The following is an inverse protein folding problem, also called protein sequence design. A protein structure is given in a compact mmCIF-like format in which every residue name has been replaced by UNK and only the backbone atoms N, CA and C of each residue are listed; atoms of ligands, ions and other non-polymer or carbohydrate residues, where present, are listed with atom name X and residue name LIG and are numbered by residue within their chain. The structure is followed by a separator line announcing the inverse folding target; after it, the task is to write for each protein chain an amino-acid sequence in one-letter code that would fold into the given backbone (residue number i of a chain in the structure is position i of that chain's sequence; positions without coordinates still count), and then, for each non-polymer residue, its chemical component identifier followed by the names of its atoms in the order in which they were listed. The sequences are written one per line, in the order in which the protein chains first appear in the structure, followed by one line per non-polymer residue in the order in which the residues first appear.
data_IF_243168028555
#
_entry.id   IF_243168028555
#
_cell.length_a   1.000
_cell.length_b   1.000
_cell.length_c   1.000
_cell.angle_alpha   90.00
_cell.angle_beta   90.00
_cell.angle_gamma   90.00
#
_symmetry.space_group_name_H-M   'P 1'
#
loop_
_entity.id
_entity.type
_entity.pdbx_description
1 polymer ?
#
# COMPACT_ATOMS: atom_id res chain seq x y z
N UNK A 1 9.96 8.03 -12.98
CA UNK A 1 10.11 8.16 -11.53
C UNK A 1 9.77 6.53 -11.00
N UNK A 2 11.05 5.59 -10.50
CA UNK A 2 10.42 4.52 -10.14
C UNK A 2 9.71 4.63 -8.93
N UNK A 3 8.78 3.73 -8.83
CA UNK A 3 7.92 3.00 -7.46
C UNK A 3 8.24 1.54 -6.94
N UNK A 4 9.35 1.00 -7.84
CA UNK A 4 10.19 -0.39 -7.50
C UNK A 4 11.57 -0.39 -7.00
N UNK A 5 11.85 -1.02 -6.14
CA UNK A 5 12.93 -1.33 -5.78
C UNK A 5 13.51 -2.84 -5.65
N UNK A 6 14.97 -2.84 -5.36
CA UNK A 6 15.31 -4.02 -5.87
C UNK A 6 15.89 -4.40 -7.65
N UNK A 7 16.82 -5.03 -7.95
CA UNK A 7 17.61 -5.87 -8.53
C UNK A 7 16.93 -7.25 -9.05
N UNK A 8 17.93 -8.49 -8.33
CA UNK A 8 17.47 -9.38 -9.01
C UNK A 8 16.01 -9.88 -8.40
N UNK A 9 15.19 -9.64 -7.34
CA UNK A 9 13.76 -9.46 -6.85
C UNK A 9 13.33 -8.34 -6.83
N UNK A 10 12.36 -7.65 -7.45
CA UNK A 10 11.94 -6.37 -7.48
C UNK A 10 10.81 -6.19 -6.71
N UNK A 11 10.44 -5.25 -6.17
CA UNK A 11 9.15 -4.94 -5.30
C UNK A 11 8.40 -3.49 -5.72
N UNK A 12 7.15 -3.54 -6.45
CA UNK A 12 7.15 -2.96 -7.09
C UNK A 12 5.95 -2.35 -5.84
N UNK A 13 5.64 -1.12 -4.98
CA UNK A 13 4.20 -0.68 -4.35
C UNK A 13 3.39 0.02 -4.74
N UNK A 14 1.77 -0.02 -5.48
CA UNK A 14 0.78 0.57 -6.01
C UNK A 14 -0.17 0.84 -5.27
N UNK A 15 -0.75 1.73 -5.40
CA UNK A 15 -2.24 2.32 -4.94
C UNK A 15 -2.17 3.91 -3.70
N UNK A 16 -3.37 4.35 -3.51
CA UNK A 16 -3.34 5.23 -2.73
C UNK A 16 -4.27 5.11 -1.94
N UNK A 17 -4.17 6.19 -0.71
CA UNK A 17 -5.36 6.24 0.49
C UNK A 17 -6.51 5.95 0.73
N UNK A 18 -6.70 6.44 -0.54
CA UNK A 18 -8.10 6.91 -1.37
C UNK A 18 -8.49 5.82 -2.46
N UNK A 19 -7.83 5.29 -2.88
CA UNK A 19 -7.79 4.26 -4.06
C UNK A 19 -9.05 2.95 -3.61
N UNK A 20 -8.58 2.28 -5.14
CA UNK A 20 -10.06 1.23 -4.85
C UNK A 20 -8.99 0.13 -3.61
N UNK A 21 -7.98 -0.07 -4.19
CA UNK A 21 -7.14 -0.59 -3.02
C UNK A 21 -5.58 -0.45 -3.25
N UNK A 22 -4.89 -1.04 -2.15
CA UNK A 22 -3.34 -0.59 -2.27
C UNK A 22 -2.22 -2.18 -2.47
N UNK A 23 -1.41 -2.40 -2.54
CA UNK A 23 -0.74 -3.58 -2.67
C UNK A 23 0.76 -3.51 -2.96
N UNK A 24 1.09 -4.64 -3.57
CA UNK A 24 2.67 -5.15 -3.77
C UNK A 24 2.76 -5.87 -4.87
N UNK A 25 3.61 -6.00 -5.45
CA UNK A 25 3.83 -6.71 -6.69
C UNK A 25 5.67 -7.14 -6.63
N UNK A 26 6.01 -8.56 -6.27
CA UNK A 26 7.14 -9.00 -6.02
C UNK A 26 7.50 -9.68 -7.31
N UNK A 27 8.69 -9.06 -8.09
CA UNK A 27 9.25 -9.98 -9.17
C UNK A 27 9.72 -10.68 -8.84
N UNK A 28 10.09 -11.48 -9.96
CA UNK A 28 11.17 -12.60 -9.84
C UNK A 28 11.30 -13.01 -8.70
N UNK A 29 10.52 -13.24 -7.34
CA UNK A 29 10.46 -14.46 -6.26
C UNK A 29 10.90 -15.75 -6.88
N UNK A 30 12.06 -16.48 -5.99
CA UNK A 30 12.15 -18.08 -6.99
C UNK A 30 11.36 -18.76 -6.04
N UNK A 31 11.34 -19.74 -7.18
CA UNK A 31 9.83 -21.00 -6.96
C UNK A 31 9.78 -21.39 -6.06
N UNK A 32 9.23 -22.17 -5.32
CA UNK A 32 9.10 -23.10 -4.47
C UNK A 32 9.20 -22.91 -3.00
N UNK A 33 9.44 -21.39 -2.60
CA UNK A 33 9.08 -20.66 -1.88
C UNK A 33 7.82 -20.96 -0.75
N UNK A 34 7.60 -21.42 0.34
CA UNK A 34 6.20 -21.58 1.26
C UNK A 34 6.04 -20.14 1.54
N UNK A 35 4.55 -19.86 1.16
CA UNK A 35 3.78 -18.80 1.53
C UNK A 35 2.92 -19.01 2.61
N UNK A 36 3.41 -18.38 3.71
CA UNK A 36 2.53 -18.22 5.12
C UNK A 36 1.54 -17.84 4.82
N UNK A 37 0.55 -17.84 5.32
CA UNK A 37 -0.96 -16.39 5.78
C UNK A 37 -0.91 -16.58 6.89
N UNK A 38 -0.27 -17.09 7.92
CA UNK A 38 -0.35 -16.35 9.66
C UNK A 38 1.23 -15.39 9.16
N UNK A 39 1.99 -15.50 8.77
CA UNK A 39 3.17 -14.91 8.54
C UNK A 39 2.51 -13.31 8.46
N UNK A 40 2.48 -13.70 7.12
CA UNK A 40 1.38 -12.27 6.35
C UNK A 40 0.55 -11.29 7.11
N UNK A 41 -0.19 -11.93 8.08
CA UNK A 41 -1.42 -11.72 8.92
C UNK A 41 -0.55 -11.09 10.58
N UNK A 42 0.26 -11.66 10.24
CA UNK A 42 0.96 -10.90 11.83
C UNK A 42 1.48 -9.66 11.39
N UNK A 43 2.36 -9.84 10.73
CA UNK A 43 3.10 -8.45 9.54
C UNK A 43 1.93 -7.76 9.84
N UNK A 44 0.80 -7.68 8.75
CA UNK A 44 -0.30 -7.26 8.93
C UNK A 44 -1.03 -6.89 10.06
N UNK A 45 -1.05 -7.56 11.54
CA UNK A 45 -1.25 -7.14 12.73
C UNK A 45 -0.24 -5.68 13.16
N UNK A 46 0.87 -5.83 13.09
CA UNK A 46 1.56 -5.19 13.53
C UNK A 46 1.39 -3.86 13.04
N UNK A 47 0.82 -3.78 12.34
CA UNK A 47 0.82 -1.98 11.25
C UNK A 47 -0.45 -1.67 12.16
N UNK A 48 -1.12 -2.36 12.53
CA UNK A 48 -2.27 -2.31 12.97
C UNK A 48 -1.91 -0.90 13.94
N UNK A 49 -3.20 0.39 14.28
CA UNK A 49 -2.88 1.05 15.54
C UNK A 49 -3.16 0.72 16.65
N UNK A 50 -1.79 0.31 17.76
CA UNK A 50 -2.44 0.26 18.95
C UNK A 50 -1.74 1.36 20.04
N UNK A 51 -2.96 1.32 21.02
CA UNK A 51 -2.69 2.36 22.21
C UNK A 51 -2.99 4.17 21.61
N UNK A 52 -2.70 4.73 22.78
CA UNK A 52 -2.62 6.01 23.20
C UNK A 52 -2.69 7.34 21.95
N UNK A 53 -1.56 6.64 20.53
CA UNK A 53 -0.96 7.52 19.93
C UNK A 53 -1.21 7.18 18.65
N UNK A 54 -2.51 6.21 18.37
CA UNK A 54 -2.24 6.25 16.98
C UNK A 54 -3.23 6.64 16.49
N UNK A 55 -3.72 7.06 15.25
CA UNK A 55 -5.28 6.96 14.62
C UNK A 55 -6.32 6.12 15.23
N UNK A 56 -7.31 6.66 15.74
CA UNK A 56 -8.62 6.15 15.57
C UNK A 56 -9.14 4.74 14.35
N UNK A 57 -8.71 5.17 13.02
CA UNK A 57 -8.55 4.36 12.08
C UNK A 57 -8.68 2.88 12.31
N UNK A 58 -9.52 1.92 11.98
CA UNK A 58 -9.44 0.62 12.40
C UNK A 58 -9.69 0.12 11.20
N UNK A 59 -8.82 -0.61 10.42
CA UNK A 59 -9.03 -1.55 8.69
C UNK A 59 -8.58 -3.08 9.50
N UNK A 60 -9.47 -3.50 8.42
CA UNK A 60 -9.68 -5.17 8.49
C UNK A 60 -8.10 -5.77 7.85
N UNK A 61 -7.68 -4.60 7.30
CA UNK A 61 -6.39 -5.17 6.65
C UNK A 61 -6.42 -6.88 5.89
N UNK A 62 -7.90 -6.76 5.43
CA UNK A 62 -7.69 -8.33 4.42
C UNK A 62 -7.02 -7.90 3.01
N UNK A 63 -6.54 -9.61 2.89
CA UNK A 63 -5.53 -9.23 1.94
C UNK A 63 -5.62 -10.00 0.72
N UNK A 64 -5.73 -10.56 -0.36
CA UNK A 64 -5.90 -11.29 -1.63
C UNK A 64 -4.18 -11.22 -2.30
N UNK A 65 -4.13 -12.62 -2.18
CA UNK A 65 -3.12 -13.00 -3.14
C UNK A 65 -3.61 -13.62 -4.95
N UNK A 66 -3.26 -12.51 -5.72
CA UNK A 66 -3.77 -12.61 -7.02
C UNK A 66 -3.25 -13.46 -7.91
N UNK A 67 -2.08 -13.53 -7.93
CA UNK A 67 -1.00 -14.27 -8.70
C UNK A 67 -0.02 -14.73 -8.11
N UNK A 68 0.63 -15.39 -8.86
CA UNK A 68 2.40 -15.98 -8.15
C UNK A 68 2.62 -17.31 -7.10
N UNK A 69 1.38 -17.21 -6.97
CA UNK A 69 1.18 -18.62 -5.61
C UNK A 69 0.10 -19.94 -6.25
N UNK A 70 0.74 -20.70 -5.86
CA UNK A 70 0.47 -21.84 -6.32
C UNK A 70 0.15 -23.39 -5.48
N UNK A 71 -0.65 -23.95 -4.85
CA UNK A 71 -0.28 -24.68 -3.67
C UNK A 71 0.18 -24.45 -2.66
N UNK A 72 0.21 -23.33 -1.90
CA UNK A 72 0.99 -22.68 -1.10
C UNK A 72 2.49 -21.76 -1.17
N UNK A 73 2.76 -22.88 -2.62
CA UNK A 73 4.15 -21.91 -2.79
C UNK A 73 4.22 -20.81 -3.99
N UNK A 74 5.50 -20.51 -4.17
CA UNK A 74 5.82 -19.38 -5.03
C UNK A 74 5.69 -20.06 -6.42
N UNK A 75 5.60 -19.56 -7.44
CA UNK A 75 5.60 -20.22 -8.68
C UNK A 75 6.79 -19.71 -9.53
N UNK A 76 7.76 -18.93 -9.16
CA UNK A 76 8.51 -17.68 -9.81
C UNK A 76 8.14 -16.87 -10.45
N UNK A 77 6.54 -16.91 -11.19
CA UNK A 77 6.09 -15.72 -11.87
C UNK A 77 5.25 -14.69 -10.76
N UNK A 78 5.22 -13.21 -10.96
CA UNK A 78 5.00 -12.46 -10.55
C UNK A 78 4.28 -12.73 -9.59
N UNK A 79 4.64 -12.53 -8.15
CA UNK A 79 3.14 -12.23 -6.44
C UNK A 79 2.49 -11.15 -6.46
N UNK A 80 1.39 -10.63 -6.93
CA UNK A 80 0.31 -9.59 -6.35
C UNK A 80 -0.53 -9.65 -4.99
N UNK A 81 0.20 -8.96 -4.69
CA UNK A 81 -0.77 -9.25 -2.86
C UNK A 81 -1.46 -7.55 -3.28
N UNK A 82 -2.80 -7.41 -2.53
CA UNK A 82 -3.95 -6.93 -3.03
C UNK A 82 -4.41 -6.31 -1.51
N UNK A 83 -4.69 -5.15 -1.19
CA UNK A 83 -5.53 -4.82 0.21
C UNK A 83 -6.66 -3.91 -0.47
N UNK A 84 -7.64 -3.94 -0.49
CA UNK A 84 -8.64 -3.50 -0.83
C UNK A 84 -9.06 -2.42 0.56
N UNK A 85 -9.07 -0.87 -0.11
CA UNK A 85 -9.55 0.10 1.05
C UNK A 85 -10.92 0.39 1.27
N UNK A 86 -11.53 -0.28 2.49
CA UNK A 86 -12.54 -0.44 2.54
C UNK A 86 -13.60 0.58 3.55
N UNK A 87 -12.65 1.47 4.29
CA UNK A 87 -12.76 2.54 5.24
C UNK A 87 -12.57 3.99 4.67
N UNK A 88 -13.18 4.26 3.54
CA UNK A 88 -12.61 5.71 2.82
C UNK A 88 -13.93 6.69 3.14
N UNK A 89 -12.67 7.82 3.69
CA UNK A 89 -13.96 8.82 4.06
C UNK A 89 -13.73 10.07 2.87
N UNK A 90 -14.06 10.65 2.08
CA UNK A 90 -13.61 11.00 0.84
C UNK A 90 -14.02 12.65 1.12
N UNK A 91 -15.19 12.86 1.69
CA UNK A 91 -16.05 14.03 1.83
C UNK A 91 -14.60 15.28 2.60
N UNK A 92 -13.90 15.01 3.79
CA UNK A 92 -13.59 15.99 4.31
C UNK A 92 -12.29 16.86 3.40
N UNK A 93 -11.89 16.07 2.38
CA UNK A 93 -10.70 16.52 1.73
C UNK A 93 -11.01 17.53 0.33
N UNK A 94 -12.10 17.74 0.23
CA UNK A 94 -12.45 18.37 -0.77
C UNK A 94 -11.58 20.14 -0.61
N UNK A 95 -12.04 20.56 0.32
CA UNK A 95 -11.34 21.96 0.76
C UNK A 95 -9.85 22.44 0.72
N UNK A 96 -9.30 21.28 1.38
CA UNK A 96 -7.97 21.61 1.45
C UNK A 96 -7.25 20.86 0.39
N UNK A 97 -7.28 20.06 -0.54
CA UNK A 97 -7.28 19.66 -1.82
C UNK A 97 -5.97 20.80 -2.60
N UNK A 98 -6.26 21.92 -2.80
CA UNK A 98 -5.07 22.82 -3.28
C UNK A 98 -4.10 23.41 -2.65
N UNK A 99 -4.23 22.97 -0.84
CA UNK A 99 -3.12 23.72 0.23
C UNK A 99 -2.09 22.64 0.04
N UNK A 100 -0.85 22.82 0.12
CA UNK A 100 0.00 21.75 0.35
C UNK A 100 0.18 22.10 2.53
N UNK A 101 0.12 20.81 2.88
CA UNK A 101 -0.48 20.21 4.21
C UNK A 101 1.08 20.26 5.24
N UNK A 102 1.17 21.30 5.68
CA UNK A 102 3.07 21.12 6.77
C UNK A 102 2.95 19.61 7.24
N UNK A 103 3.92 19.33 7.27
CA UNK A 103 4.47 17.82 7.09
C UNK A 103 4.09 16.75 6.52
N UNK A 104 3.43 16.61 5.37
CA UNK A 104 3.13 16.31 4.14
C UNK A 104 3.60 16.21 3.16
N UNK A 105 3.57 14.72 2.25
CA UNK A 105 4.24 15.13 1.20
C UNK A 105 3.44 15.62 -0.13
N UNK A 106 2.56 16.53 0.26
CA UNK A 106 2.01 17.51 -0.75
C UNK A 106 2.89 18.37 -2.00
N UNK A 107 3.74 19.38 -1.08
CA UNK A 107 4.32 19.60 -1.92
C UNK A 107 5.55 18.95 -3.00
N UNK A 108 6.24 18.11 -2.72
CA UNK A 108 6.98 17.10 -3.06
C UNK A 108 6.24 15.99 -4.14
N UNK A 109 4.90 15.73 -3.97
CA UNK A 109 4.03 14.89 -4.56
C UNK A 109 3.71 15.60 -6.23
N UNK A 110 3.44 16.71 -5.24
CA UNK A 110 3.25 18.02 -6.61
C UNK A 110 4.32 18.29 -7.81
N UNK A 111 5.47 18.47 -7.30
CA UNK A 111 6.61 18.69 -8.00
C UNK A 111 6.83 17.10 -8.88
N UNK A 112 6.74 16.30 -8.03
CA UNK A 112 7.07 14.86 -8.82
C UNK A 112 5.99 14.73 -9.92
N UNK A 113 4.54 14.54 -9.49
CA UNK A 113 3.73 14.12 -10.44
C UNK A 113 2.65 15.47 -10.71
N UNK A 114 3.90 16.36 -11.19
CA UNK A 114 3.29 17.48 -12.07
C UNK A 114 1.67 17.79 -11.64
N UNK A 115 1.19 17.47 -10.46
CA UNK A 115 -0.23 18.16 -9.78
C UNK A 115 -1.19 17.14 -10.73
N UNK A 116 -0.97 15.98 -10.78
CA UNK A 116 -1.90 15.03 -11.27
C UNK A 116 -1.95 13.49 -10.39
N UNK A 117 -1.55 13.72 -8.99
CA UNK A 117 -1.66 12.99 -7.71
C UNK A 117 -2.94 12.93 -7.33
N UNK A 118 -3.47 11.75 -6.64
CA UNK A 118 -4.66 11.81 -5.45
C UNK A 118 -4.31 12.46 -4.70
N UNK A 119 -4.71 13.75 -4.02
CA UNK A 119 -4.47 14.55 -3.08
C UNK A 119 -5.54 13.73 -1.79
N UNK A 120 -6.36 12.79 -2.11
CA UNK A 120 -7.14 12.55 -1.14
C UNK A 120 -6.55 12.08 -0.28
N UNK A 121 -6.57 12.39 1.24
CA UNK A 121 -5.93 11.82 2.50
C UNK A 121 -4.03 12.22 2.16
N UNK A 122 -3.32 11.32 1.82
CA UNK A 122 -1.99 11.07 1.76
C UNK A 122 -1.38 10.51 0.59
N UNK A 123 -2.68 10.22 -0.38
CA UNK A 123 -2.62 9.97 -2.14
C UNK A 123 -1.30 8.25 -1.66
N UNK A 124 -0.56 8.53 -2.60
CA UNK A 124 0.77 7.31 -2.32
C UNK A 124 1.58 7.21 -1.54
N UNK A 125 1.59 8.60 -0.96
CA UNK A 125 2.63 8.90 0.20
C UNK A 125 1.91 8.32 1.97
N UNK A 126 0.34 8.05 1.95
CA UNK A 126 -0.02 7.61 3.10
C UNK A 126 0.85 6.60 3.70
N UNK A 127 0.18 6.66 5.13
CA UNK A 127 0.52 5.58 5.84
C UNK A 127 -0.15 4.56 6.02
N UNK A 128 -1.12 4.30 5.23
CA UNK A 128 -1.73 3.55 4.61
C UNK A 128 -1.00 2.22 3.27
N UNK A 129 -0.18 3.09 2.64
CA UNK A 129 0.98 2.15 2.01
C UNK A 129 1.88 1.40 2.58
N UNK A 130 2.01 1.44 3.87
CA UNK A 130 2.77 0.64 4.91
C UNK A 130 2.01 -0.65 5.41
N UNK A 131 0.72 -0.83 4.78
CA UNK A 131 0.17 -2.21 5.05
C UNK A 131 0.99 -3.55 4.18
#
# INVERSE_FOLDING_TARGET
MKNSFGDAITLSIFGESHGEAIGALIDSPPPGLKVSKEEIAFYLKKRRPAGLVSTARVEADEYRILSGVYNGMTTGTPVMIEIPNTAQRSGDYKAISSLARPSHADAAAYSKYHGFEDRRGGGHFSGRITA
#
